data_IF_335020519923
#
_entry.id   IF_335020519923
#
_cell.length_a   1.000
_cell.length_b   1.000
_cell.length_c   1.000
_cell.angle_alpha   90.00
_cell.angle_beta   90.00
_cell.angle_gamma   90.00
#
_symmetry.space_group_name_H-M   'P 1'
#
loop_
_entity.id
_entity.type
_entity.pdbx_description
1 polymer ?
#
# COMPACT_ATOMS: atom_id res chain seq x y z
N UNK A 1 -4.07 -31.87 -13.83
CA UNK A 1 -5.09 -31.95 -12.97
C UNK A 1 -5.46 -30.71 -12.49
N UNK A 2 -6.62 -30.38 -12.07
CA UNK A 2 -7.33 -29.47 -12.04
C UNK A 2 -7.12 -29.16 -10.35
N UNK A 3 -6.89 -28.22 -10.25
CA UNK A 3 -6.47 -27.48 -9.06
C UNK A 3 -7.43 -26.42 -7.96
N UNK A 4 -8.19 -27.09 -7.78
CA UNK A 4 -9.52 -26.38 -7.18
C UNK A 4 -9.24 -25.99 -5.77
N UNK A 5 -8.92 -24.19 -5.68
CA UNK A 5 -9.01 -23.58 -4.30
C UNK A 5 -9.90 -23.66 -3.90
N UNK A 6 -10.37 -23.93 -3.10
CA UNK A 6 -11.99 -24.22 -2.10
C UNK A 6 -11.91 -23.19 -1.68
N UNK A 7 -12.20 -22.13 -1.56
CA UNK A 7 -12.70 -20.68 -0.43
C UNK A 7 -13.34 -21.35 0.43
N UNK A 8 -12.73 -20.80 2.09
CA UNK A 8 -14.13 -20.78 3.10
C UNK A 8 -15.31 -20.07 2.87
N UNK A 9 -16.28 -20.63 2.76
CA UNK A 9 -18.12 -19.95 2.70
C UNK A 9 -17.85 -18.82 3.50
N UNK A 10 -18.37 -17.90 2.98
CA UNK A 10 -18.30 -16.07 3.62
C UNK A 10 -19.54 -15.86 3.54
N UNK A 11 -20.13 -15.71 4.63
CA UNK A 11 -22.01 -15.45 4.81
C UNK A 11 -21.92 -13.96 3.74
N UNK A 12 -22.69 -14.13 3.89
CA UNK A 12 -23.27 -12.59 2.73
C UNK A 12 -22.88 -11.04 3.27
N UNK A 13 -22.04 -10.69 2.18
CA UNK A 13 -21.52 -9.59 2.39
C UNK A 13 -22.66 -8.52 1.66
N UNK A 14 -22.46 -7.51 2.47
CA UNK A 14 -23.97 -5.89 2.07
C UNK A 14 -23.19 -5.78 0.56
N UNK A 15 -24.29 -5.50 -0.33
CA UNK A 15 -23.99 -5.34 -1.89
C UNK A 15 -23.71 -4.35 -1.90
N UNK A 16 -22.05 -3.73 -1.86
CA UNK A 16 -21.51 -2.69 -2.73
C UNK A 16 -21.66 -2.58 -4.33
N UNK A 17 -22.31 -1.15 -4.86
CA UNK A 17 -22.11 -0.80 -6.04
C UNK A 17 -20.59 -0.86 -6.97
N UNK A 18 -20.17 -2.04 -6.97
CA UNK A 18 -18.88 -2.02 -8.03
C UNK A 18 -18.29 -3.16 -8.83
N UNK A 19 -18.04 -3.25 -9.71
CA UNK A 19 -17.28 -3.98 -10.56
C UNK A 19 -17.83 -5.39 -10.90
N UNK A 20 -19.13 -5.25 -11.29
CA UNK A 20 -19.08 -6.86 -11.68
C UNK A 20 -18.38 -7.25 -13.53
N UNK A 21 -17.42 -7.81 -13.02
CA UNK A 21 -16.85 -8.55 -14.02
C UNK A 21 -17.69 -9.51 -14.54
N UNK A 22 -17.92 -9.56 -16.16
CA UNK A 22 -18.74 -10.58 -16.83
C UNK A 22 -18.27 -11.62 -16.85
N UNK A 23 -19.12 -12.56 -15.76
CA UNK A 23 -18.70 -13.51 -14.67
C UNK A 23 -18.80 -14.88 -15.88
N UNK A 24 -19.38 -14.51 -17.34
CA UNK A 24 -19.08 -15.33 -18.33
C UNK A 24 -18.06 -15.18 -19.61
N UNK A 25 -17.15 -14.57 -19.07
CA UNK A 25 -16.01 -13.87 -20.42
C UNK A 25 -14.67 -15.13 -20.03
N UNK A 26 -14.38 -15.53 -21.34
CA UNK A 26 -12.99 -16.60 -21.43
C UNK A 26 -12.08 -16.07 -21.74
N UNK A 27 -10.75 -15.83 -21.23
CA UNK A 27 -9.73 -14.87 -21.38
C UNK A 27 -8.16 -16.27 -21.69
N UNK A 28 -7.94 -16.06 -22.99
CA UNK A 28 -6.74 -17.31 -23.24
C UNK A 28 -5.52 -16.35 -22.68
N UNK A 29 -4.62 -16.30 -22.27
CA UNK A 29 -3.35 -15.58 -22.26
C UNK A 29 -2.28 -16.25 -22.65
N UNK A 30 -1.60 -15.91 -23.22
CA UNK A 30 -0.82 -16.23 -24.18
C UNK A 30 0.58 -15.90 -24.62
N UNK A 31 1.74 -16.65 -25.49
CA UNK A 31 2.94 -15.67 -25.95
C UNK A 31 3.62 -15.15 -25.40
N UNK A 32 3.99 -15.02 -23.90
CA UNK A 32 5.07 -14.45 -23.36
C UNK A 32 5.18 -15.70 -22.01
N UNK A 33 6.32 -15.26 -21.70
CA UNK A 33 6.83 -15.97 -20.12
C UNK A 33 5.69 -15.94 -18.87
N UNK A 34 5.18 -17.55 -18.44
CA UNK A 34 3.97 -16.57 -16.85
C UNK A 34 4.55 -17.43 -16.39
N UNK A 35 4.67 -17.03 -15.02
CA UNK A 35 5.59 -17.57 -13.66
C UNK A 35 4.11 -17.68 -12.57
N UNK A 36 3.83 -19.14 -12.58
CA UNK A 36 2.88 -19.94 -11.60
C UNK A 36 3.07 -19.08 -10.04
N UNK A 37 4.03 -19.20 -9.98
CA UNK A 37 4.28 -19.30 -8.28
C UNK A 37 4.39 -20.76 -7.71
N UNK A 38 3.89 -21.83 -8.83
CA UNK A 38 4.02 -22.61 -7.91
C UNK A 38 5.71 -23.24 -8.18
N UNK A 39 5.94 -23.60 -7.40
CA UNK A 39 7.38 -24.77 -7.48
C UNK A 39 7.08 -25.79 -8.17
N UNK A 40 6.56 -26.76 -8.21
CA UNK A 40 6.24 -27.64 -8.95
C UNK A 40 6.11 -27.49 -10.60
N UNK A 41 5.39 -26.35 -11.03
CA UNK A 41 5.15 -25.96 -11.88
C UNK A 41 5.55 -24.39 -12.07
N UNK A 42 6.96 -24.30 -11.90
CA UNK A 42 7.15 -22.19 -12.43
C UNK A 42 7.07 -22.06 -13.39
N UNK A 43 6.68 -22.63 -14.45
CA UNK A 43 6.47 -21.89 -15.49
C UNK A 43 5.47 -22.44 -16.51
N UNK A 44 4.43 -21.38 -16.90
CA UNK A 44 3.87 -21.70 -18.23
C UNK A 44 4.04 -21.14 -19.42
N UNK A 45 3.44 -21.85 -20.16
CA UNK A 45 3.23 -21.11 -21.80
C UNK A 45 1.38 -20.57 -21.88
N UNK A 46 0.76 -21.06 -21.37
CA UNK A 46 -0.37 -20.32 -21.52
C UNK A 46 -1.39 -20.86 -19.81
N UNK A 47 -2.63 -19.87 -19.51
CA UNK A 47 -3.09 -19.80 -18.83
C UNK A 47 -4.79 -19.59 -19.38
N UNK A 48 -5.76 -20.10 -19.09
CA UNK A 48 -7.04 -20.19 -19.56
C UNK A 48 -7.84 -19.79 -18.20
N UNK A 49 -8.39 -18.34 -18.32
CA UNK A 49 -9.47 -17.80 -17.24
C UNK A 49 -11.09 -18.06 -17.48
N UNK A 50 -11.19 -18.65 -16.77
CA UNK A 50 -13.16 -18.23 -17.45
C UNK A 50 -13.87 -17.85 -16.16
N UNK A 51 -14.47 -17.03 -16.29
CA UNK A 51 -14.87 -16.08 -15.07
C UNK A 51 -14.05 -15.38 -13.98
N UNK A 52 -14.02 -16.70 -12.87
CA UNK A 52 -13.69 -16.56 -11.89
C UNK A 52 -12.04 -17.50 -11.79
N UNK A 53 -12.37 -18.55 -12.29
CA UNK A 53 -11.70 -19.45 -12.54
C UNK A 53 -10.43 -19.77 -12.83
N UNK A 54 -9.07 -20.03 -12.83
CA UNK A 54 -8.18 -20.50 -13.72
C UNK A 54 -8.32 -22.19 -13.99
N UNK A 55 -8.58 -22.46 -15.26
CA UNK A 55 -9.18 -23.61 -15.54
C UNK A 55 -8.38 -24.15 -16.43
N UNK A 56 -7.38 -23.61 -17.07
CA UNK A 56 -5.99 -24.14 -17.35
C UNK A 56 -4.75 -23.24 -17.23
N UNK A 57 -3.52 -24.06 -16.83
CA UNK A 57 -2.09 -23.11 -16.40
C UNK A 57 -1.56 -24.39 -16.97
N UNK A 58 -0.58 -24.36 -17.59
CA UNK A 58 0.31 -24.80 -18.80
C UNK A 58 0.97 -24.64 -19.91
N UNK A 59 0.78 -26.08 -20.69
CA UNK A 59 0.98 -25.46 -22.06
C UNK A 59 0.43 -24.99 -22.87
N UNK A 60 1.05 -24.24 -24.04
CA UNK A 60 -0.16 -23.83 -25.13
C UNK A 60 -0.81 -24.91 -25.91
N UNK A 61 0.03 -25.96 -26.18
CA UNK A 61 -1.36 -27.05 -27.00
C UNK A 61 -2.45 -27.55 -25.71
N UNK A 62 -1.97 -28.13 -24.40
CA UNK A 62 -3.05 -28.19 -23.22
C UNK A 62 -3.92 -26.68 -23.25
N UNK A 63 -3.95 -26.02 -23.40
CA UNK A 63 -4.95 -24.94 -23.15
C UNK A 63 -6.22 -25.15 -24.67
N UNK A 64 -5.90 -25.70 -25.61
CA UNK A 64 -6.93 -25.84 -26.76
C UNK A 64 -7.80 -26.49 -26.36
N UNK A 65 -7.98 -27.06 -25.47
CA UNK A 65 -9.45 -27.71 -24.81
C UNK A 65 -10.12 -27.18 -23.58
N UNK A 66 -10.14 -26.62 -23.63
CA UNK A 66 -10.10 -25.04 -22.74
C UNK A 66 -10.70 -23.40 -23.25
N UNK A 67 -10.57 -23.80 -24.80
CA UNK A 67 -11.07 -22.36 -25.17
C UNK A 67 -12.38 -22.52 -26.26
N UNK A 68 -13.23 -21.84 -26.60
CA UNK A 68 -14.37 -21.78 -27.63
C UNK A 68 -14.08 -20.20 -28.45
N UNK A 69 -15.09 -20.20 -29.55
CA UNK A 69 -14.98 -19.34 -30.32
C UNK A 69 -15.65 -17.67 -29.38
N UNK A 70 -15.97 -18.05 -28.20
CA UNK A 70 -15.97 -16.78 -27.34
C UNK A 70 -15.12 -16.17 -26.27
N UNK A 71 -13.80 -17.19 -26.38
CA UNK A 71 -12.42 -17.22 -25.81
C UNK A 71 -11.71 -15.65 -26.22
N UNK A 72 -11.89 -14.85 -25.58
CA UNK A 72 -10.65 -13.68 -25.87
C UNK A 72 -9.40 -13.41 -25.68
N UNK A 73 -8.31 -13.59 -26.92
CA UNK A 73 -6.93 -13.64 -27.10
C UNK A 73 -6.60 -12.45 -25.81
N UNK A 74 -5.62 -13.07 -24.93
CA UNK A 74 -4.66 -11.68 -24.32
C UNK A 74 -3.22 -12.11 -24.84
N UNK A 75 -3.09 -11.55 -26.27
CA UNK A 75 -1.54 -12.04 -26.44
C UNK A 75 -0.59 -10.93 -25.62
N UNK A 76 0.50 -11.30 -24.64
CA UNK A 76 1.62 -11.17 -23.92
C UNK A 76 2.67 -9.88 -24.96
N UNK A 77 2.65 -10.29 -25.93
CA UNK A 77 3.56 -10.40 -26.98
C UNK A 77 5.46 -9.87 -26.48
N UNK A 78 5.87 -11.59 -25.90
CA UNK A 78 6.49 -11.42 -25.49
C UNK A 78 6.84 -11.23 -23.90
N UNK A 79 5.80 -10.17 -23.23
CA UNK A 79 5.89 -9.90 -21.65
C UNK A 79 5.62 -10.60 -20.38
N UNK A 80 6.68 -10.50 -19.41
CA UNK A 80 5.93 -11.65 -18.52
C UNK A 80 4.26 -11.79 -18.00
N UNK A 81 4.16 -12.16 -17.54
CA UNK A 81 2.25 -12.85 -16.82
C UNK A 81 2.91 -13.48 -15.22
N UNK A 82 2.68 -12.76 -14.49
CA UNK A 82 2.72 -13.21 -13.21
C UNK A 82 1.13 -13.24 -12.24
N UNK A 83 1.34 -13.47 -10.87
CA UNK A 83 0.16 -13.28 -9.97
C UNK A 83 0.27 -12.28 -9.67
N UNK A 84 -1.30 -11.77 -9.77
CA UNK A 84 -1.17 -10.12 -9.10
C UNK A 84 -0.89 -10.14 -7.56
N UNK A 85 -0.16 -9.12 -6.61
CA UNK A 85 0.50 -8.88 -5.74
C UNK A 85 -0.63 -8.88 -4.89
N UNK A 86 -0.45 -9.66 -3.65
CA UNK A 86 -1.34 -9.15 -2.35
C UNK A 86 -0.52 -8.60 -1.55
N UNK A 87 -0.94 -7.38 -1.32
CA UNK A 87 0.06 -6.44 -0.42
C UNK A 87 -1.14 -6.69 1.07
N UNK A 88 -0.57 -7.69 1.68
CA UNK A 88 -1.54 -7.74 3.17
C UNK A 88 -0.92 -6.67 4.43
N UNK A 89 0.18 -5.89 4.26
CA UNK A 89 0.50 -5.04 5.20
C UNK A 89 1.10 -3.77 4.35
N UNK A 90 0.49 -2.58 4.69
CA UNK A 90 0.32 -1.53 3.43
C UNK A 90 -0.15 -0.47 4.44
N UNK A 91 0.93 0.95 4.71
CA UNK A 91 0.61 2.15 5.29
C UNK A 91 0.15 3.19 3.88
N UNK A 92 -0.79 2.63 3.25
CA UNK A 92 -1.25 3.88 1.62
C UNK A 92 -1.56 5.07 2.17
N UNK A 93 -2.47 4.72 3.36
CA UNK A 93 -3.39 5.71 3.27
C UNK A 93 -2.91 7.14 4.37
N UNK A 94 -1.92 6.34 5.22
CA UNK A 94 -1.69 7.15 6.46
C UNK A 94 0.13 8.03 5.59
N UNK A 95 0.09 7.30 4.49
CA UNK A 95 1.39 7.50 3.60
C UNK A 95 0.67 8.80 2.95
N UNK A 96 -0.14 8.34 2.08
CA UNK A 96 -1.02 9.81 1.28
C UNK A 96 -1.22 10.68 1.92
N UNK A 97 -2.04 10.42 2.99
CA UNK A 97 -2.19 11.87 4.09
C UNK A 97 -1.05 12.63 4.36
N UNK A 98 0.39 12.06 4.87
CA UNK A 98 1.53 12.33 5.22
C UNK A 98 1.98 13.08 3.97
N UNK A 99 2.37 12.64 2.84
CA UNK A 99 2.59 13.27 1.32
C UNK A 99 1.96 14.88 1.01
N UNK A 100 0.73 14.99 1.92
CA UNK A 100 0.38 16.35 1.80
C UNK A 100 1.03 17.38 2.51
N UNK A 101 1.99 16.99 3.38
CA UNK A 101 2.75 17.72 4.26
C UNK A 101 4.42 18.09 4.02
N UNK A 102 5.09 18.13 4.69
CA UNK A 102 6.80 18.10 4.74
C UNK A 102 7.22 17.14 4.08
N UNK A 103 8.17 17.36 3.23
CA UNK A 103 8.85 15.92 2.98
C UNK A 103 10.41 16.40 3.26
N UNK A 104 10.48 15.20 4.27
CA UNK A 104 11.53 15.39 5.23
C UNK A 104 13.17 13.82 4.59
N UNK A 105 12.24 12.97 3.72
CA UNK A 105 12.78 12.28 2.97
C UNK A 105 14.28 13.07 2.31
N UNK A 106 15.69 11.94 2.72
CA UNK A 106 16.70 12.24 2.38
C UNK A 106 17.24 13.27 3.09
N UNK A 107 16.80 14.28 3.88
CA UNK A 107 17.25 15.64 4.87
C UNK A 107 17.82 14.60 5.93
N UNK A 108 19.15 15.08 6.06
CA UNK A 108 20.24 14.55 6.99
C UNK A 108 20.84 15.35 7.82
N UNK A 109 20.53 15.22 9.13
CA UNK A 109 21.11 16.09 10.62
C UNK A 109 19.79 16.65 11.21
N UNK A 110 19.70 17.24 11.97
CA UNK A 110 18.32 17.84 13.05
C UNK A 110 18.77 19.18 12.79
N UNK A 111 19.44 20.41 12.32
CA UNK A 111 19.28 21.42 11.80
C UNK A 111 18.92 21.62 10.72
N UNK A 112 19.45 20.92 9.67
CA UNK A 112 18.71 20.65 8.18
C UNK A 112 17.14 20.01 8.51
N UNK A 113 16.66 19.15 9.13
CA UNK A 113 15.28 18.90 9.45
C UNK A 113 14.27 20.09 9.96
N UNK A 114 15.14 20.87 10.53
CA UNK A 114 14.12 22.07 11.28
C UNK A 114 14.05 22.95 10.87
N UNK A 115 15.14 23.57 9.55
CA UNK A 115 15.11 24.13 8.33
C UNK A 115 14.71 23.82 7.78
N UNK A 116 14.30 22.73 7.15
CA UNK A 116 13.10 22.47 6.13
C UNK A 116 11.55 22.44 6.84
N UNK A 117 11.39 22.30 7.90
CA UNK A 117 10.29 22.03 8.91
C UNK A 117 9.79 23.67 8.65
N UNK A 118 10.37 24.58 9.12
CA UNK A 118 10.71 25.80 9.70
C UNK A 118 10.00 26.80 7.83
N UNK A 119 10.56 26.50 7.07
CA UNK A 119 10.06 26.79 5.68
C UNK A 119 8.90 26.63 5.49
N UNK A 120 8.70 25.21 5.21
CA UNK A 120 7.56 24.32 4.82
C UNK A 120 6.22 25.45 5.77
N UNK A 121 6.63 25.50 7.05
CA UNK A 121 5.58 25.77 8.29
C UNK A 121 5.07 27.23 7.61
N UNK A 122 6.14 27.96 7.38
CA UNK A 122 5.76 29.45 7.19
C UNK A 122 4.98 29.99 5.76
N UNK A 123 5.11 28.64 4.96
CA UNK A 123 4.64 28.54 3.50
C UNK A 123 3.14 28.54 3.91
N UNK A 124 2.24 27.63 5.11
CA UNK A 124 1.20 27.39 4.92
C UNK A 124 0.25 28.58 5.67
N UNK A 125 -1.22 28.39 5.17
CA UNK A 125 -2.01 29.22 6.23
C UNK A 125 -2.14 28.82 7.42
N UNK A 126 -2.69 30.18 8.00
CA UNK A 126 -2.75 29.89 9.66
C UNK A 126 -3.71 28.57 10.19
N UNK A 127 -4.00 28.28 9.07
CA UNK A 127 -4.85 27.23 10.00
C UNK A 127 -5.28 25.65 9.13
N UNK A 128 -4.19 25.78 8.40
CA UNK A 128 -4.02 24.80 7.40
C UNK A 128 -3.23 23.84 8.45
N UNK A 129 -3.75 22.38 8.58
CA UNK A 129 -3.43 20.93 9.33
C UNK A 129 -1.30 20.73 8.69
N UNK A 130 -0.47 21.22 9.92
CA UNK A 130 0.61 20.94 9.78
C UNK A 130 0.87 19.23 10.37
N UNK A 131 1.86 18.92 9.03
CA UNK A 131 1.71 17.46 8.86
C UNK A 131 3.24 17.49 8.25
N UNK A 132 3.59 15.98 7.88
CA UNK A 132 4.70 15.55 6.98
C UNK A 132 5.40 14.01 7.29
N UNK A 133 6.32 13.83 6.52
CA UNK A 133 7.55 12.58 6.96
C UNK A 133 8.52 12.80 6.32
N UNK A 134 9.28 11.24 6.65
CA UNK A 134 10.26 11.07 5.95
C UNK A 134 11.81 11.66 7.03
N UNK A 135 11.59 12.02 8.12
CA UNK A 135 12.30 12.36 9.24
C UNK A 135 13.26 10.28 9.45
N UNK A 136 14.32 10.45 9.83
CA UNK A 136 14.84 9.46 10.13
C UNK A 136 15.71 9.55 11.81
N UNK A 137 15.55 8.34 12.06
CA UNK A 137 15.76 8.46 13.97
C UNK A 137 17.55 8.38 14.07
N UNK A 138 18.30 8.49 12.49
CA UNK A 138 19.95 8.69 12.65
C UNK A 138 19.98 10.18 12.41
N UNK A 139 19.14 11.44 12.03
CA UNK A 139 19.60 12.56 12.23
C UNK A 139 19.35 13.19 13.50
N UNK A 140 19.10 12.60 14.13
CA UNK A 140 19.30 12.75 16.19
C UNK A 140 20.74 12.56 16.92
N UNK A 141 21.11 13.26 17.57
CA UNK A 141 22.13 12.74 18.50
C UNK A 141 21.84 11.68 19.31
N UNK A 142 20.53 11.53 19.95
CA UNK A 142 20.39 10.32 20.59
C UNK A 142 19.41 9.45 20.37
N UNK A 143 19.49 9.26 18.92
CA UNK A 143 18.04 9.18 17.64
C UNK A 143 17.09 9.32 18.26
N UNK A 144 16.65 10.14 19.27
CA UNK A 144 14.97 10.61 19.24
C UNK A 144 14.86 12.04 18.77
N UNK A 145 14.04 12.52 17.91
CA UNK A 145 13.12 13.91 18.17
C UNK A 145 12.58 14.54 19.13
N UNK A 146 12.70 16.02 19.64
CA UNK A 146 12.33 16.27 20.46
C UNK A 146 10.78 16.90 20.35
N UNK A 147 10.15 17.06 20.97
CA UNK A 147 8.56 17.64 20.94
C UNK A 147 8.78 19.51 20.87
N UNK A 148 9.86 19.89 21.93
CA UNK A 148 10.15 21.17 21.89
C UNK A 148 10.54 21.58 20.84
N UNK A 149 11.48 21.16 19.92
CA UNK A 149 11.92 21.52 18.62
C UNK A 149 10.96 22.11 17.71
N UNK A 150 9.87 21.31 17.95
CA UNK A 150 8.53 21.85 16.99
C UNK A 150 8.03 22.68 17.42
N UNK A 151 7.61 22.85 18.76
CA UNK A 151 6.82 23.78 19.26
C UNK A 151 7.68 25.01 19.37
N UNK A 152 8.89 25.81 18.95
CA UNK A 152 9.47 26.70 18.79
C UNK A 152 9.46 27.35 16.95
N UNK A 153 8.98 26.49 16.50
CA UNK A 153 8.63 26.57 15.12
C UNK A 153 7.10 26.60 14.78
N UNK A 154 6.26 25.93 15.39
CA UNK A 154 4.77 26.03 15.25
C UNK A 154 3.95 26.79 16.05
N UNK A 155 4.29 26.83 17.70
CA UNK A 155 3.46 27.71 18.25
C UNK A 155 2.51 26.42 18.79
N UNK A 156 1.79 27.42 19.11
CA UNK A 156 0.01 26.64 19.52
C UNK A 156 -0.31 25.54 18.46
N UNK A 157 0.12 25.44 17.23
CA UNK A 157 -0.23 24.23 15.93
C UNK A 157 0.15 23.71 15.74
N UNK A 158 -0.78 22.21 16.11
CA UNK A 158 -0.95 21.34 16.07
C UNK A 158 -0.08 20.47 14.97
N UNK A 159 1.11 19.94 14.95
CA UNK A 159 2.05 19.28 14.15
C UNK A 159 2.31 17.80 14.61
N UNK A 160 2.08 17.02 13.40
CA UNK A 160 3.13 15.24 13.88
C UNK A 160 3.55 14.84 12.17
N UNK A 161 4.83 14.55 12.21
CA UNK A 161 5.68 13.90 11.85
C UNK A 161 5.72 12.74 11.36
N UNK A 162 5.34 11.91 10.52
CA UNK A 162 5.64 10.42 10.52
C UNK A 162 7.87 9.89 9.81
N UNK A 163 8.31 8.86 10.42
CA UNK A 163 9.40 8.64 10.25
C UNK A 163 9.28 8.20 8.40
N UNK A 164 10.80 7.94 8.43
CA UNK A 164 10.81 7.67 6.88
C UNK A 164 9.77 5.65 6.74
N UNK A 165 10.26 5.07 7.63
CA UNK A 165 9.60 4.20 7.81
C UNK A 165 8.27 3.87 8.53
N UNK A 166 7.57 4.69 8.39
CA UNK A 166 6.09 4.81 8.90
C UNK A 166 6.04 4.04 10.59
N UNK A 167 6.81 3.66 11.23
CA UNK A 167 6.92 3.24 12.73
C UNK A 167 6.14 4.18 13.53
N UNK A 168 7.26 5.46 13.64
CA UNK A 168 7.46 6.71 14.69
C UNK A 168 6.56 7.50 14.20
N UNK A 169 6.09 8.24 15.23
CA UNK A 169 5.31 9.66 15.04
C UNK A 169 6.24 10.91 15.78
N UNK A 170 6.30 11.92 15.28
CA UNK A 170 7.05 12.78 16.04
C UNK A 170 5.69 13.88 16.41
N UNK A 171 5.49 14.16 17.46
CA UNK A 171 4.11 15.47 17.69
C UNK A 171 4.86 16.33 18.64
N UNK A 172 4.41 17.86 18.24
CA UNK A 172 4.89 18.74 19.26
C UNK A 172 3.40 18.66 20.40
N UNK A 173 3.69 19.51 20.98
CA UNK A 173 3.18 19.88 22.45
C UNK A 173 1.83 20.15 21.89
N UNK A 174 1.58 20.41 21.23
CA UNK A 174 -0.41 21.16 20.71
C UNK A 174 -0.80 19.88 20.30
N UNK A 175 -0.27 19.17 19.46
CA UNK A 175 -0.54 17.97 18.85
C UNK A 175 -0.52 16.83 20.03
N UNK A 176 -0.10 16.83 21.11
CA UNK A 176 -0.13 16.18 22.11
C UNK A 176 -1.14 16.13 23.14
N UNK A 177 -1.96 17.38 22.73
CA UNK A 177 -3.01 17.60 23.65
C UNK A 177 -3.72 17.92 23.02
N UNK A 178 -4.34 18.14 21.77
CA UNK A 178 -5.29 17.99 20.95
C UNK A 178 -5.67 16.19 20.97
N UNK A 179 -4.68 15.53 20.59
CA UNK A 179 -4.96 14.00 20.96
C UNK A 179 -5.56 13.81 22.25
N UNK A 180 -5.40 14.09 23.06
CA UNK A 180 -6.10 13.64 24.48
C UNK A 180 -5.03 12.74 24.74
N UNK A 181 -5.07 12.25 26.69
CA UNK A 181 -4.69 11.50 27.54
C UNK A 181 -5.07 10.28 26.68
N UNK A 182 -4.00 9.55 26.45
CA UNK A 182 -4.67 7.81 25.86
C UNK A 182 -4.84 6.97 27.09
N UNK A 183 -6.38 7.05 27.71
CA UNK A 183 -6.59 6.17 28.36
C UNK A 183 -6.77 4.63 28.21
N UNK A 184 -5.80 4.05 28.44
CA UNK A 184 -6.20 2.33 27.74
C UNK A 184 -7.60 2.33 28.50
N UNK A 185 -8.50 1.79 27.25
CA UNK A 185 -9.29 0.90 27.46
C UNK A 185 -9.83 0.35 28.62
N UNK A 186 -10.66 0.00 29.38
CA UNK A 186 -10.81 -0.87 31.15
C UNK A 186 -10.72 -2.22 30.72
N UNK A 187 -10.86 -2.78 30.00
CA UNK A 187 -10.95 -3.84 29.72
C UNK A 187 -9.81 -4.79 29.20
N UNK A 188 -8.89 -4.29 29.47
CA UNK A 188 -7.46 -5.21 29.00
C UNK A 188 -6.90 -4.96 31.03
N UNK A 189 -7.58 -6.10 31.77
CA UNK A 189 -7.25 -6.42 32.81
C UNK A 189 -6.89 -8.13 32.60
#
# INVERSE_FOLDING_TARGET
MAVRVSQPNRGSRPNTPGYRADVTTSHLITNGPIWTGDPAQPWAQAVVVRGRDLVHVGTRDGADDFVDAGTELIDLGGRMCLPGFIDAHNHLASMAVAKLGVNLSGVVGRDAVLTEVRAWVAAQPPDAPLRGHGWMPGSFEDRSPRREWLDQITGDRPMYLFSADAHDMWFNTAAMRAAGPSTPPSSLR
#
